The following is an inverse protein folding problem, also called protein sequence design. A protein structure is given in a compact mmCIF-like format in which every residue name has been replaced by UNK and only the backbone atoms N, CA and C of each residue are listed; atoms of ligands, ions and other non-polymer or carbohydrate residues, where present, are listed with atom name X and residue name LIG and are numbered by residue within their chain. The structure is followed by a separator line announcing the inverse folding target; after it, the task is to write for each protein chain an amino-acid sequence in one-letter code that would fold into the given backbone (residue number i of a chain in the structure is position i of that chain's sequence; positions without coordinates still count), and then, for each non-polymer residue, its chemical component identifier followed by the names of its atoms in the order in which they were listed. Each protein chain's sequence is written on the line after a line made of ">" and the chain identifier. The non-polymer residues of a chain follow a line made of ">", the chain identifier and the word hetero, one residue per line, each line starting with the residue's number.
data_IF_641635181059
#
_entry.id   IF_641635181059
#
_cell.length_a   1.000
_cell.length_b   1.000
_cell.length_c   1.000
_cell.angle_alpha   90.00
_cell.angle_beta   90.00
_cell.angle_gamma   90.00
#
_symmetry.space_group_name_H-M   'P 1'
#
loop_
_entity.id
_entity.type
_entity.pdbx_description
1 polymer ?
#
# COMPACT_ATOMS: atom_id res chain seq x y z
N UNK A 1 7.37 37.69 1.82
CA UNK A 1 7.72 36.41 3.28
C UNK A 1 6.91 35.92 3.62
N UNK A 2 5.19 36.06 3.27
CA UNK A 2 4.09 35.61 3.70
C UNK A 2 4.16 34.53 2.53
N UNK A 3 4.21 34.30 1.51
CA UNK A 3 4.41 33.51 0.23
C UNK A 3 5.68 32.29 0.02
N UNK A 4 6.41 32.32 1.36
CA UNK A 4 7.54 32.29 1.50
C UNK A 4 7.25 30.81 2.69
N UNK A 5 6.42 31.57 3.87
CA UNK A 5 6.00 30.67 4.62
C UNK A 5 4.96 29.89 4.71
N UNK A 6 3.90 29.99 3.68
CA UNK A 6 3.00 29.58 2.89
C UNK A 6 3.72 28.07 2.09
N UNK A 7 4.57 28.02 1.64
CA UNK A 7 5.39 27.02 0.73
C UNK A 7 6.04 26.15 1.58
N UNK A 8 7.04 26.29 2.84
CA UNK A 8 7.49 25.77 3.77
C UNK A 8 6.29 24.84 4.77
N UNK A 9 5.30 25.17 5.08
CA UNK A 9 3.86 24.78 5.95
C UNK A 9 3.47 23.40 4.59
N UNK A 10 3.38 24.06 3.54
CA UNK A 10 2.86 23.33 2.45
C UNK A 10 3.78 21.67 2.43
N UNK A 11 4.33 22.26 2.06
CA UNK A 11 6.05 21.24 1.81
C UNK A 11 5.74 20.23 3.21
N UNK A 12 5.79 20.30 4.91
CA UNK A 12 5.79 20.10 6.02
C UNK A 12 4.44 19.30 5.90
N UNK A 13 3.60 19.86 5.31
CA UNK A 13 2.20 18.97 5.37
C UNK A 13 2.18 17.60 4.28
N UNK A 14 3.24 17.80 3.15
CA UNK A 14 3.11 16.77 1.67
C UNK A 14 4.36 15.66 2.40
N UNK A 15 5.14 16.52 3.46
CA UNK A 15 5.84 15.25 3.71
C UNK A 15 5.46 14.64 5.07
N UNK A 16 4.61 15.11 5.86
CA UNK A 16 3.50 14.53 7.01
C UNK A 16 2.95 13.48 6.10
N UNK A 17 2.29 13.60 4.76
CA UNK A 17 1.38 12.81 3.91
C UNK A 17 2.00 11.70 3.84
N UNK A 18 3.35 11.67 3.27
CA UNK A 18 4.68 10.70 3.01
C UNK A 18 4.79 9.71 3.82
N UNK A 19 5.03 10.25 5.27
CA UNK A 19 5.29 9.61 6.27
C UNK A 19 4.43 9.21 6.91
N UNK A 20 3.14 9.34 6.76
CA UNK A 20 2.13 8.92 7.00
C UNK A 20 1.64 6.78 7.75
N UNK A 21 2.02 6.58 6.74
CA UNK A 21 2.73 4.91 6.45
C UNK A 21 3.03 4.31 7.92
N UNK A 22 4.23 5.17 7.56
CA UNK A 22 5.36 4.87 9.00
C UNK A 22 4.83 4.98 10.53
N UNK A 23 3.61 5.86 10.69
CA UNK A 23 2.88 6.45 11.73
C UNK A 23 1.74 5.58 11.78
N UNK A 24 0.96 4.47 11.05
CA UNK A 24 -0.15 4.11 10.66
C UNK A 24 -0.44 3.07 11.96
N UNK A 25 0.91 2.60 12.22
CA UNK A 25 0.39 1.43 13.42
C UNK A 25 0.58 2.00 15.39
N UNK A 26 0.72 3.12 15.14
CA UNK A 26 1.07 3.97 16.45
C UNK A 26 -0.30 4.71 16.75
N UNK A 27 -0.89 4.53 17.78
CA UNK A 27 -2.53 4.76 18.29
C UNK A 27 -2.34 6.38 18.81
N UNK A 28 -2.87 6.81 18.62
CA UNK A 28 -3.30 8.12 18.82
C UNK A 28 -4.47 8.50 19.73
N UNK A 29 -5.53 7.59 19.44
CA UNK A 29 -6.84 7.60 20.16
C UNK A 29 -7.97 6.91 19.35
N UNK A 30 -8.40 5.42 20.49
CA UNK A 30 -8.99 4.33 20.43
C UNK A 30 -8.67 3.86 18.86
N UNK A 31 -9.46 3.22 17.76
CA UNK A 31 -9.08 3.40 16.54
C UNK A 31 -8.01 4.14 15.42
N UNK A 32 -7.70 5.17 15.99
CA UNK A 32 -7.53 6.58 15.33
C UNK A 32 -5.67 6.57 15.44
N UNK A 33 -5.12 6.40 14.40
CA UNK A 33 -3.62 6.39 14.49
C UNK A 33 -2.73 7.54 14.12
N UNK A 34 -1.62 7.91 14.46
CA UNK A 34 -1.18 8.75 14.50
C UNK A 34 -0.62 9.02 13.14
N UNK A 35 -0.36 8.11 12.07
CA UNK A 35 -0.85 8.00 10.74
C UNK A 35 -1.94 8.35 10.06
N UNK A 36 -3.00 7.89 10.55
CA UNK A 36 -4.53 9.32 9.91
C UNK A 36 -4.65 10.51 10.37
N UNK A 37 -4.17 10.87 11.75
CA UNK A 37 -4.32 12.11 11.55
C UNK A 37 -3.02 13.38 10.95
N UNK A 38 -2.31 12.58 10.70
CA UNK A 38 -1.09 13.21 9.31
C UNK A 38 -1.74 12.80 8.03
N UNK A 39 -2.75 12.30 7.74
CA UNK A 39 -3.59 12.44 6.53
C UNK A 39 -4.24 13.40 6.52
N UNK A 40 -5.43 13.74 7.60
CA UNK A 40 -6.10 14.64 8.12
C UNK A 40 -5.34 16.08 8.44
N UNK A 41 -4.53 15.97 8.70
CA UNK A 41 -3.75 17.61 8.77
C UNK A 41 -3.24 18.08 7.39
N UNK A 42 -2.70 16.89 6.62
CA UNK A 42 -2.40 17.14 5.30
C UNK A 42 -3.50 17.38 4.48
N UNK A 43 -4.85 16.89 4.58
CA UNK A 43 -5.84 16.96 3.74
C UNK A 43 -6.56 18.36 4.42
N UNK A 44 -6.59 19.07 5.31
CA UNK A 44 -6.93 20.10 5.77
C UNK A 44 -6.16 21.28 5.61
N UNK A 45 -4.73 20.95 5.57
CA UNK A 45 -3.77 22.07 5.01
C UNK A 45 -3.33 22.21 3.47
N UNK A 46 -3.71 21.09 2.84
CA UNK A 46 -3.80 21.16 0.83
C UNK A 46 -5.27 21.51 0.55
N UNK A 47 -6.19 22.17 1.46
CA UNK A 47 -7.68 22.11 0.83
C UNK A 47 -7.19 23.73 -0.27
N UNK A 48 -7.19 24.21 -0.35
CA UNK A 48 -6.86 25.57 -0.68
C UNK A 48 -5.61 25.21 -2.13
N UNK A 49 -5.46 24.24 -2.20
CA UNK A 49 -4.17 23.80 -3.23
C UNK A 49 -4.72 23.03 -4.12
N UNK A 50 -6.16 22.32 -3.56
CA UNK A 50 -7.27 21.52 -4.67
C UNK A 50 -7.37 22.45 -6.02
N UNK A 51 -7.64 21.54 -6.98
CA UNK A 51 -8.34 21.90 -8.50
C UNK A 51 -8.89 20.98 -8.90
N UNK A 52 -10.20 21.35 -8.62
CA UNK A 52 -11.50 20.13 -8.78
C UNK A 52 -11.81 19.92 -10.22
N UNK A 53 -11.37 19.29 -11.29
CA UNK A 53 -12.04 19.09 -11.94
C UNK A 53 -13.12 18.73 -11.95
N UNK A 54 -14.45 18.47 -13.80
CA UNK A 54 -15.35 17.91 -13.62
C UNK A 54 -15.18 16.38 -13.04
N UNK A 55 -14.52 15.67 -13.12
CA UNK A 55 -14.26 14.41 -13.37
C UNK A 55 -13.99 13.82 -11.67
N UNK A 56 -13.05 14.91 -10.78
CA UNK A 56 -12.61 15.17 -9.66
C UNK A 56 -14.27 15.01 -8.69
N UNK A 57 -15.03 16.06 -9.59
CA UNK A 57 -16.23 16.33 -8.54
C UNK A 57 -17.41 15.01 -8.69
N UNK A 58 -17.23 14.72 -9.61
CA UNK A 58 -17.93 13.31 -10.41
C UNK A 58 -17.42 12.15 -9.45
N UNK A 59 -16.22 11.94 -8.94
CA UNK A 59 -15.66 10.72 -7.76
C UNK A 59 -15.72 11.01 -6.50
N UNK A 60 -15.83 12.58 -6.49
CA UNK A 60 -15.91 13.02 -5.04
C UNK A 60 -17.53 12.06 -4.85
N UNK A 61 -18.37 12.73 -5.61
CA UNK A 61 -20.07 13.20 -5.62
C UNK A 61 -20.40 11.37 -5.59
N UNK A 62 -20.03 10.75 -6.42
CA UNK A 62 -19.82 9.19 -6.30
C UNK A 62 -19.88 8.40 -4.87
N UNK A 63 -18.38 8.46 -4.51
CA UNK A 63 -18.35 8.21 -3.14
C UNK A 63 -19.06 8.69 -1.96
N UNK A 64 -19.42 10.20 -1.91
CA UNK A 64 -20.58 10.84 -0.93
C UNK A 64 -21.83 10.19 -1.26
N UNK A 65 -22.57 10.14 -2.28
CA UNK A 65 -23.65 9.06 -2.20
C UNK A 65 -23.63 7.56 -1.98
N UNK A 66 -22.38 6.48 -2.46
CA UNK A 66 -22.23 5.07 -1.64
C UNK A 66 -22.30 5.66 -0.38
N UNK A 67 -21.15 6.21 0.53
CA UNK A 67 -21.51 6.58 1.95
C UNK A 67 -22.68 6.82 2.72
N UNK A 68 -23.34 7.83 1.87
CA UNK A 68 -24.63 8.41 2.48
C UNK A 68 -25.77 7.57 2.33
N UNK A 69 -25.30 6.73 1.06
CA UNK A 69 -26.40 5.58 1.09
C UNK A 69 -26.80 4.17 2.33
N UNK A 70 -25.38 4.40 1.98
CA UNK A 70 -24.92 3.09 2.97
C UNK A 70 -24.92 3.58 4.48
N UNK A 71 -24.83 4.60 5.09
CA UNK A 71 -25.46 4.80 6.33
C UNK A 71 -26.71 5.35 6.69
N UNK A 72 -27.78 5.54 5.97
CA UNK A 72 -28.54 5.35 5.89
C UNK A 72 -29.19 3.82 6.06
N UNK A 73 -29.00 2.81 5.28
CA UNK A 73 -28.97 1.76 5.46
C UNK A 73 -29.16 1.40 6.73
N UNK A 74 -27.75 1.48 7.07
CA UNK A 74 -27.13 1.24 8.40
C UNK A 74 -27.93 1.74 9.59
N UNK A 75 -27.75 3.04 9.53
CA UNK A 75 -28.67 3.94 10.75
C UNK A 75 -30.06 2.59 10.46
N UNK A 76 -30.81 2.62 9.71
CA UNK A 76 -32.29 1.78 9.71
C UNK A 76 -31.92 0.92 10.54
N UNK A 77 -31.07 -0.17 10.56
CA UNK A 77 -30.49 -1.21 11.21
C UNK A 77 -29.86 -0.75 12.74
N UNK A 78 -29.87 0.48 12.99
CA UNK A 78 -29.19 0.61 14.20
C UNK A 78 -27.72 0.00 14.67
N UNK A 79 -27.13 -0.03 13.70
CA UNK A 79 -25.72 -0.49 13.67
C UNK A 79 -24.47 -0.05 13.00
N UNK A 80 -23.92 1.28 13.45
CA UNK A 80 -22.59 1.66 12.76
C UNK A 80 -21.67 1.42 13.67
N UNK A 81 -20.74 0.42 13.11
CA UNK A 81 -19.34 0.62 13.24
C UNK A 81 -18.39 1.72 13.34
N UNK A 82 -17.44 1.87 14.34
CA UNK A 82 -16.23 2.50 14.07
C UNK A 82 -15.78 1.67 12.84
N UNK A 83 -15.17 1.47 12.31
CA UNK A 83 -14.69 0.90 11.39
C UNK A 83 -15.17 1.10 9.75
N UNK A 84 -16.73 1.51 9.88
CA UNK A 84 -16.91 1.74 8.60
C UNK A 84 -17.12 3.04 8.56
N UNK A 85 -16.64 4.21 9.50
CA UNK A 85 -16.52 5.55 9.42
C UNK A 85 -14.99 5.81 8.95
N UNK A 86 -14.04 4.87 9.42
CA UNK A 86 -12.26 4.69 8.75
C UNK A 86 -12.70 4.45 7.53
N UNK A 87 -13.22 3.59 7.24
CA UNK A 87 -13.18 2.70 5.67
C UNK A 87 -13.83 3.89 4.38
N UNK A 88 -14.90 4.72 5.36
CA UNK A 88 -15.56 6.04 4.33
C UNK A 88 -14.53 6.99 4.30
N UNK A 89 -13.96 7.09 5.31
CA UNK A 89 -13.04 8.33 5.35
C UNK A 89 -11.56 7.91 3.97
N UNK A 90 -11.31 6.79 4.09
CA UNK A 90 -10.64 7.00 2.93
C UNK A 90 -10.87 5.89 1.66
N UNK A 91 -11.90 5.97 1.46
CA UNK A 91 -12.56 5.95 0.43
C UNK A 91 -12.54 7.68 -0.18
N UNK A 92 -12.43 8.22 0.21
CA UNK A 92 -13.25 9.75 -0.05
C UNK A 92 -12.48 10.66 0.49
N UNK A 93 -10.97 10.66 1.26
CA UNK A 93 -9.94 11.15 1.07
C UNK A 93 -9.08 11.19 -0.44
N UNK A 94 -8.94 9.72 -0.81
CA UNK A 94 -7.97 9.84 -2.09
C UNK A 94 -8.60 10.99 -3.20
N UNK A 95 -9.93 10.78 -3.61
CA UNK A 95 -10.46 11.71 -4.35
C UNK A 95 -10.11 13.09 -4.40
N UNK A 96 -9.84 13.52 -2.82
CA UNK A 96 -9.89 14.90 -3.00
C UNK A 96 -8.05 15.14 -2.89
N UNK A 97 -7.05 14.11 -2.70
CA UNK A 97 -5.69 14.64 -3.05
C UNK A 97 -5.28 14.25 -4.22
N UNK A 98 -6.33 13.91 -5.04
CA UNK A 98 -6.02 13.15 -6.29
C UNK A 98 -6.25 14.34 -7.59
N UNK A 99 -6.85 15.38 -6.18
CA UNK A 99 -6.85 17.01 -7.08
C UNK A 99 -6.09 18.15 -6.91
N UNK A 100 -5.29 17.37 -5.91
CA UNK A 100 -4.08 18.63 -5.90
C UNK A 100 -3.28 19.35 -6.90
N UNK A 101 -2.69 20.39 -7.06
CA UNK A 101 -2.01 21.05 -8.25
C UNK A 101 -0.42 20.59 -7.93
N UNK A 102 -0.27 20.38 -9.78
CA UNK A 102 0.73 19.76 -10.25
C UNK A 102 2.13 19.43 -9.30
N UNK A 103 2.58 21.01 -8.61
CA UNK A 103 3.89 21.56 -7.98
C UNK A 103 4.13 20.45 -6.73
N UNK A 104 2.90 19.89 -6.02
CA UNK A 104 2.49 19.19 -4.96
C UNK A 104 2.69 17.59 -5.13
N UNK A 105 2.23 16.93 -6.26
CA UNK A 105 2.81 16.10 -7.03
C UNK A 105 4.21 15.71 -6.89
N UNK A 106 4.66 16.53 -7.53
CA UNK A 106 6.32 16.65 -7.59
C UNK A 106 7.01 16.45 -6.24
N UNK A 107 6.78 17.49 -5.45
CA UNK A 107 7.09 17.34 -3.96
C UNK A 107 7.01 16.06 -3.41
N UNK A 108 5.52 15.73 -3.59
CA UNK A 108 5.06 14.49 -2.93
C UNK A 108 5.97 13.22 -3.65
N UNK A 109 5.93 13.30 -4.44
CA UNK A 109 6.88 11.84 -5.16
C UNK A 109 8.25 12.27 -5.31
N UNK A 110 8.60 13.28 -5.26
CA UNK A 110 10.20 13.63 -4.59
C UNK A 110 10.66 12.91 -2.71
N UNK A 111 9.81 13.20 -2.28
CA UNK A 111 10.00 13.40 -0.92
C UNK A 111 9.13 11.66 -0.26
N UNK A 112 8.83 11.21 -1.11
CA UNK A 112 7.97 9.00 -0.74
C UNK A 112 9.43 8.88 -1.46
N UNK A 113 9.52 9.15 -2.94
CA UNK A 113 11.10 8.50 -3.32
C UNK A 113 12.27 8.35 -2.58
N UNK A 114 12.38 9.56 -2.03
CA UNK A 114 13.50 9.76 -1.21
C UNK A 114 13.20 8.67 0.42
N UNK A 115 12.09 8.50 0.59
CA UNK A 115 11.96 8.05 2.37
C UNK A 115 11.81 6.44 1.59
N UNK A 116 11.51 5.98 0.57
CA UNK A 116 11.49 4.68 -0.20
C UNK A 116 13.00 4.44 0.14
N UNK A 117 13.62 5.16 -0.43
CA UNK A 117 15.13 4.95 -0.62
C UNK A 117 15.82 4.53 1.16
N UNK A 118 15.49 5.62 1.50
CA UNK A 118 16.41 5.61 2.91
C UNK A 118 16.00 4.34 3.69
N UNK A 119 14.28 4.32 3.68
CA UNK A 119 14.00 3.04 4.18
C UNK A 119 14.17 2.14 4.01
N UNK A 120 14.93 1.65 2.55
CA UNK A 120 15.32 0.59 2.04
C UNK A 120 16.51 0.17 2.69
N UNK A 121 17.73 1.44 2.78
CA UNK A 121 18.93 1.34 3.17
C UNK A 121 19.03 0.76 5.08
N UNK A 122 18.18 1.84 5.50
CA UNK A 122 17.87 1.12 6.95
C UNK A 122 17.55 -0.60 7.38
N UNK A 123 17.00 -0.78 6.20
CA UNK A 123 16.45 -2.52 6.32
C UNK A 123 17.64 -3.10 5.89
N UNK A 124 18.14 -2.79 5.26
CA UNK A 124 19.37 -3.54 4.71
C UNK A 124 20.57 -3.58 6.04
N UNK A 125 20.77 -2.57 6.07
CA UNK A 125 21.81 -2.50 7.41
C UNK A 125 21.56 -3.12 8.56
N UNK A 126 19.97 -2.94 9.33
CA UNK A 126 19.15 -4.19 10.51
C UNK A 126 19.83 -5.00 9.79
N UNK A 127 19.40 -5.65 8.62
CA UNK A 127 19.64 -7.44 8.46
C UNK A 127 21.02 -7.52 8.25
N UNK A 128 22.31 -6.88 8.17
CA UNK A 128 23.55 -7.14 8.18
C UNK A 128 23.71 -6.91 9.45
N UNK A 129 23.50 -6.07 9.94
CA UNK A 129 23.74 -5.69 11.68
C UNK A 129 23.50 -6.89 12.27
N UNK A 130 22.29 -7.69 12.50
CA UNK A 130 21.61 -8.87 12.36
C UNK A 130 22.41 -10.30 12.39
N UNK A 131 23.10 -10.29 11.14
CA UNK A 131 23.83 -11.62 10.85
C UNK A 131 25.19 -11.47 11.27
N UNK A 132 25.89 -9.71 11.10
CA UNK A 132 26.88 -9.83 11.71
C UNK A 132 27.32 -9.82 12.86
N UNK A 133 26.74 -9.29 13.70
CA UNK A 133 26.56 -8.44 15.14
C UNK A 133 26.26 -9.52 16.38
N UNK A 134 24.84 -10.38 15.75
CA UNK A 134 23.56 -10.88 15.98
C UNK A 134 22.70 -10.33 17.11
N UNK A 135 22.62 -8.33 16.67
CA UNK A 135 21.64 -7.37 17.43
C UNK A 135 20.48 -7.36 16.71
N UNK A 136 19.19 -7.45 17.20
CA UNK A 136 18.01 -6.44 16.49
C UNK A 136 17.98 -5.23 17.34
N UNK A 137 17.04 -4.39 16.63
CA UNK A 137 16.85 -3.12 17.17
C UNK A 137 15.42 -2.74 16.76
N UNK A 138 14.60 -2.74 17.17
CA UNK A 138 13.20 -2.15 16.70
C UNK A 138 12.82 -0.30 16.96
N UNK A 139 12.10 0.12 16.64
CA UNK A 139 12.04 1.49 16.55
C UNK A 139 10.86 1.83 17.83
N UNK A 140 11.40 2.16 18.91
CA UNK A 140 10.42 1.95 19.54
C UNK A 140 10.18 3.74 20.09
N UNK A 141 8.62 3.88 19.82
CA UNK A 141 8.27 5.65 20.35
C UNK A 141 7.73 5.19 21.38
N UNK A 142 7.55 6.69 22.24
CA UNK A 142 6.31 6.11 23.53
C UNK A 142 5.26 6.67 23.07
N UNK A 143 4.46 6.14 21.90
CA UNK A 143 2.96 6.16 21.59
C UNK A 143 2.92 4.21 21.66
N UNK A 144 1.68 3.75 22.34
CA UNK A 144 1.07 2.65 21.92
C UNK A 144 1.01 2.45 20.44
N UNK A 145 0.68 0.86 20.11
CA UNK A 145 0.54 0.28 18.87
C UNK A 145 -0.64 -0.96 18.82
N UNK A 146 -1.09 -0.89 17.59
CA UNK A 146 -2.05 -2.03 17.24
C UNK A 146 -1.48 -3.10 17.22
N UNK A 147 -0.54 -3.40 16.51
CA UNK A 147 0.23 -4.75 16.24
C UNK A 147 1.64 -5.06 16.88
N UNK A 148 2.01 -6.13 17.86
CA UNK A 148 3.62 -6.01 18.00
C UNK A 148 4.52 -5.67 16.80
N UNK A 149 5.92 -5.80 17.06
CA UNK A 149 6.75 -5.81 15.91
C UNK A 149 7.05 -7.58 15.76
N UNK A 150 7.15 -7.35 14.57
CA UNK A 150 7.45 -8.89 14.12
C UNK A 150 8.83 -9.30 14.11
N UNK A 151 9.91 -8.55 14.38
CA UNK A 151 11.24 -8.77 15.31
C UNK A 151 10.62 -9.35 16.65
N UNK A 152 10.09 -9.11 17.44
CA UNK A 152 9.73 -9.48 18.77
C UNK A 152 8.93 -10.59 19.14
N UNK A 153 7.79 -10.85 18.04
CA UNK A 153 7.21 -11.70 18.18
C UNK A 153 7.56 -13.18 18.06
N UNK A 154 8.56 -12.78 16.73
CA UNK A 154 8.77 -14.22 16.11
C UNK A 154 9.95 -15.12 16.55
N UNK A 155 9.65 -16.34 16.09
CA UNK A 155 11.31 -16.78 16.94
C UNK A 155 12.24 -17.04 15.78
N UNK A 156 13.11 -16.18 16.01
CA UNK A 156 14.18 -15.81 14.18
C UNK A 156 15.18 -17.34 14.21
N UNK A 157 15.37 -18.01 15.31
CA UNK A 157 16.35 -19.09 15.17
C UNK A 157 15.56 -20.19 14.15
N UNK A 158 13.93 -20.26 14.14
CA UNK A 158 12.95 -21.14 13.32
C UNK A 158 12.32 -20.17 12.40
N UNK A 159 12.03 -18.94 12.21
CA UNK A 159 11.62 -18.61 11.08
C UNK A 159 12.30 -17.23 10.64
N UNK A 160 13.65 -17.49 10.41
CA UNK A 160 14.32 -16.76 10.16
C UNK A 160 14.55 -15.72 10.55
N UNK A 161 15.24 -14.32 10.37
CA UNK A 161 15.39 -13.02 11.08
C UNK A 161 14.30 -12.73 9.51
N UNK A 162 12.89 -11.62 9.80
CA UNK A 162 11.78 -11.14 9.69
C UNK A 162 11.81 -9.36 9.56
N UNK A 163 12.33 -8.33 9.05
CA UNK A 163 12.03 -7.21 9.55
C UNK A 163 11.27 -6.51 8.80
N UNK A 164 10.77 -5.58 9.27
CA UNK A 164 9.98 -4.35 7.97
C UNK A 164 10.83 -2.86 8.47
N UNK A 165 11.65 -3.10 8.84
CA UNK A 165 13.01 -1.98 8.89
C UNK A 165 12.60 -1.06 9.98
N UNK A 166 11.90 0.07 9.26
CA UNK A 166 11.31 1.31 10.40
C UNK A 166 9.58 0.69 10.29
N UNK A 167 9.47 -0.43 9.78
CA UNK A 167 7.92 -0.94 9.52
C UNK A 167 7.64 -1.50 10.89
N UNK A 168 6.88 -1.80 11.63
CA UNK A 168 6.68 -2.83 12.08
C UNK A 168 6.52 -4.12 11.39
N UNK A 169 5.48 -4.51 10.30
CA UNK A 169 5.46 -5.65 9.85
C UNK A 169 6.15 -5.49 8.01
N UNK A 170 6.87 -6.80 7.87
CA UNK A 170 7.33 -6.82 6.64
C UNK A 170 6.30 -6.44 4.94
N UNK A 171 5.18 -6.75 5.52
CA UNK A 171 4.08 -6.61 4.31
C UNK A 171 4.28 -5.02 4.44
N UNK A 172 3.91 -4.35 4.94
CA UNK A 172 3.65 -2.72 5.41
C UNK A 172 4.83 -1.88 4.59
N UNK A 173 6.00 -2.44 4.64
CA UNK A 173 7.21 -1.83 4.57
C UNK A 173 6.76 -2.15 2.52
N UNK A 174 6.66 -3.14 2.45
CA UNK A 174 6.37 -3.96 0.94
C UNK A 174 5.84 -2.80 0.06
N UNK A 175 4.33 -2.81 0.72
CA UNK A 175 3.38 -1.74 0.36
C UNK A 175 3.93 -0.35 0.10
N UNK A 176 4.29 -0.31 0.96
CA UNK A 176 5.34 1.15 0.89
C UNK A 176 5.79 1.76 0.22
N UNK A 177 6.96 0.38 -0.19
CA UNK A 177 7.96 0.43 -1.62
C UNK A 177 7.46 0.23 -3.40
N UNK A 178 6.40 -0.33 -3.33
CA UNK A 178 6.12 -0.53 -4.25
C UNK A 178 6.12 0.55 -5.78
N UNK A 179 5.24 1.51 -5.27
CA UNK A 179 5.24 2.75 -6.21
C UNK A 179 6.74 3.06 -6.35
N UNK A 180 7.40 3.06 -5.96
CA UNK A 180 8.94 3.33 -5.86
C UNK A 180 9.78 2.47 -6.85
N UNK A 181 9.24 1.16 -6.17
CA UNK A 181 10.04 -0.04 -7.16
C UNK A 181 9.50 -0.11 -8.80
N UNK A 182 8.11 0.24 -9.22
CA UNK A 182 8.09 0.58 -10.15
C UNK A 182 8.25 1.93 -11.09
N UNK A 183 8.27 3.22 -10.16
CA UNK A 183 9.06 4.23 -10.76
C UNK A 183 10.47 4.11 -11.13
N UNK A 184 11.62 3.25 -10.85
CA UNK A 184 12.78 3.12 -10.71
C UNK A 184 12.92 2.05 -11.92
N UNK A 185 12.29 1.13 -12.19
CA UNK A 185 11.74 0.39 -13.25
C UNK A 185 11.67 1.18 -14.36
N UNK A 186 10.78 2.29 -14.48
CA UNK A 186 10.35 2.93 -15.72
C UNK A 186 11.23 3.86 -16.04
N UNK A 187 12.09 4.60 -14.93
CA UNK A 187 13.11 5.49 -15.34
C UNK A 187 14.43 4.76 -15.67
N UNK A 188 14.06 3.44 -15.75
CA UNK A 188 15.31 2.45 -15.74
C UNK A 188 16.71 2.71 -15.23
N UNK A 189 16.49 3.09 -13.68
CA UNK A 189 17.17 3.71 -12.80
C UNK A 189 17.77 2.09 -11.92
N UNK A 190 18.41 1.59 -12.54
CA UNK A 190 18.79 0.34 -12.15
C UNK A 190 19.31 0.07 -10.88
N UNK A 191 20.03 1.34 -10.35
CA UNK A 191 20.53 0.72 -9.08
C UNK A 191 19.81 1.28 -7.86
N UNK A 192 18.87 2.21 -8.07
CA UNK A 192 17.70 1.70 -7.10
C UNK A 192 16.82 1.24 -6.77
N UNK A 193 16.63 0.31 -7.99
CA UNK A 193 15.50 -0.46 -8.27
C UNK A 193 16.26 -1.65 -7.57
N UNK A 194 17.62 -1.93 -7.86
CA UNK A 194 18.42 -3.46 -7.21
C UNK A 194 18.26 -3.45 -5.82
N UNK A 195 18.47 -2.12 -5.66
CA UNK A 195 18.33 -1.68 -3.71
C UNK A 195 17.29 -1.75 -2.82
N UNK A 196 15.87 -1.68 -4.01
CA UNK A 196 14.71 -1.87 -3.51
C UNK A 196 14.49 -3.31 -3.51
N UNK A 197 14.72 -4.47 -4.47
CA UNK A 197 14.29 -5.52 -5.16
C UNK A 197 15.08 -5.79 -3.50
N UNK A 198 16.49 -5.89 -3.03
CA UNK A 198 17.36 -6.49 -2.38
C UNK A 198 16.77 -6.14 -1.16
N UNK A 199 16.29 -5.04 -0.45
CA UNK A 199 15.43 -4.78 0.52
C UNK A 199 14.11 -5.43 0.64
N UNK A 200 13.56 -5.53 -0.45
CA UNK A 200 12.60 -6.32 -0.50
C UNK A 200 12.58 -8.15 -0.21
N UNK A 201 13.75 -8.38 -1.12
CA UNK A 201 14.01 -9.63 -0.68
C UNK A 201 14.27 -10.22 0.76
N UNK A 202 15.09 -9.13 1.48
CA UNK A 202 15.70 -8.95 3.32
C UNK A 202 14.37 -8.95 3.91
N UNK A 203 13.41 -8.25 3.27
CA UNK A 203 12.04 -8.53 4.41
C UNK A 203 11.55 -9.54 4.54
N UNK A 204 11.93 -10.95 3.30
CA UNK A 204 11.20 -11.78 3.27
C UNK A 204 9.72 -11.82 2.98
N UNK A 205 9.20 -10.53 2.67
CA UNK A 205 7.47 -10.61 2.67
C UNK A 205 7.45 -11.23 1.03
N UNK A 206 6.26 -12.10 1.18
CA UNK A 206 5.90 -12.94 0.07
C UNK A 206 5.26 -11.64 -0.74
N UNK A 207 4.68 -10.56 -0.84
CA UNK A 207 4.50 -9.59 -1.65
C UNK A 207 5.57 -8.81 -2.17
N UNK A 208 6.51 -8.34 -1.22
CA UNK A 208 7.49 -7.41 -1.74
C UNK A 208 8.56 -8.69 -3.18
N UNK A 209 8.68 -9.74 -2.90
CA UNK A 209 8.64 -10.95 -3.79
C UNK A 209 8.45 -10.60 -4.98
N UNK A 210 6.98 -11.11 -5.06
CA UNK A 210 6.06 -11.00 -6.19
C UNK A 210 5.56 -10.02 -6.76
N UNK A 211 6.21 -8.82 -6.00
CA UNK A 211 5.66 -6.95 -6.94
C UNK A 211 7.21 -6.92 -7.37
N UNK A 212 8.61 -8.07 -7.15
CA UNK A 212 10.11 -7.50 -7.51
C UNK A 212 9.90 -8.03 -8.76
N UNK A 213 9.20 -9.59 -8.88
CA UNK A 213 8.99 -10.26 -10.14
C UNK A 213 8.39 -9.38 -11.06
N UNK A 214 7.02 -9.03 -10.99
CA UNK A 214 6.12 -8.01 -11.62
C UNK A 214 7.09 -7.09 -12.34
N UNK A 215 8.00 -6.50 -11.37
CA UNK A 215 8.36 -5.00 -11.90
C UNK A 215 9.57 -5.39 -12.86
N UNK A 216 9.96 -6.66 -12.96
CA UNK A 216 10.97 -7.09 -13.69
C UNK A 216 10.16 -7.28 -15.31
N UNK A 217 9.49 -8.24 -14.84
CA UNK A 217 8.17 -8.56 -15.96
C UNK A 217 7.84 -7.61 -16.90
N UNK A 218 7.84 -6.34 -15.97
CA UNK A 218 7.31 -5.05 -16.35
C UNK A 218 7.92 -4.63 -17.15
N UNK A 219 9.27 -4.67 -16.72
CA UNK A 219 10.39 -3.77 -17.71
C UNK A 219 10.85 -4.70 -18.91
N UNK A 220 10.70 -6.01 -19.04
CA UNK A 220 10.96 -6.63 -19.98
C UNK A 220 9.60 -6.45 -21.46
N UNK A 221 8.01 -6.18 -20.92
CA UNK A 221 7.77 -5.62 -21.97
C UNK A 221 7.33 -4.17 -22.60
N UNK A 222 8.11 -3.17 -21.70
CA UNK A 222 8.05 -1.71 -22.15
C UNK A 222 9.23 -2.19 -23.20
N UNK A 223 10.19 -2.62 -23.15
CA UNK A 223 11.86 -2.48 -23.06
C UNK A 223 11.44 -2.85 -24.82
N UNK A 224 10.60 -3.53 -26.09
CA UNK A 224 10.64 -3.54 -27.32
C UNK A 224 11.75 -4.42 -28.04
N UNK A 225 13.23 -4.55 -27.21
CA UNK A 225 14.49 -5.03 -27.38
C UNK A 225 14.49 -6.37 -26.90
N UNK A 226 14.03 -7.37 -26.81
CA UNK A 226 13.97 -8.34 -25.84
C UNK A 226 15.23 -8.96 -25.99
N UNK A 227 16.10 -8.89 -26.75
CA UNK A 227 17.64 -9.40 -26.81
C UNK A 227 18.25 -8.85 -26.31
N UNK A 228 18.49 -7.14 -26.11
CA UNK A 228 19.50 -6.37 -25.80
C UNK A 228 19.19 -6.52 -24.45
N UNK A 229 17.74 -7.14 -23.29
CA UNK A 229 17.48 -6.73 -22.64
C UNK A 229 17.60 -8.05 -21.80
N UNK A 230 18.16 -9.11 -22.37
CA UNK A 230 18.40 -10.22 -22.19
C UNK A 230 19.64 -10.37 -21.53
N UNK A 231 20.52 -9.74 -21.49
CA UNK A 231 21.80 -9.48 -20.80
C UNK A 231 21.44 -9.29 -19.35
N UNK A 232 21.05 -7.99 -19.56
CA UNK A 232 20.70 -7.29 -18.03
C UNK A 232 19.53 -7.76 -17.11
N UNK A 233 18.37 -8.80 -18.07
CA UNK A 233 17.38 -9.56 -17.15
C UNK A 233 18.13 -10.38 -16.50
N UNK A 234 19.13 -11.46 -17.22
CA UNK A 234 20.29 -12.23 -16.92
C UNK A 234 21.19 -11.92 -15.26
N UNK A 235 21.25 -10.41 -15.72
CA UNK A 235 22.21 -10.08 -14.82
C UNK A 235 21.14 -10.05 -13.07
N UNK A 236 20.27 -9.60 -13.55
CA UNK A 236 18.81 -8.82 -12.50
C UNK A 236 18.24 -10.19 -11.88
N UNK A 237 18.36 -11.33 -12.93
CA UNK A 237 17.97 -12.41 -11.99
C UNK A 237 19.11 -13.53 -11.61
N UNK A 238 20.12 -13.03 -11.93
CA UNK A 238 21.21 -13.62 -11.27
C UNK A 238 21.86 -12.90 -10.29
N UNK A 239 21.38 -11.81 -9.95
CA UNK A 239 21.37 -10.88 -8.53
C UNK A 239 20.42 -11.80 -8.04
N UNK A 240 18.63 -11.94 -8.40
CA UNK A 240 18.37 -12.46 -7.12
C UNK A 240 18.05 -13.70 -7.21
N UNK A 241 18.50 -14.29 -7.79
CA UNK A 241 18.90 -15.91 -7.49
C UNK A 241 20.23 -15.52 -6.67
N UNK A 242 21.34 -15.22 -7.17
CA UNK A 242 22.81 -15.13 -5.94
C UNK A 242 22.21 -14.45 -4.71
N UNK A 243 21.08 -13.98 -4.37
CA UNK A 243 20.01 -13.19 -3.10
C UNK A 243 19.78 -14.38 -2.27
N UNK A 244 18.68 -15.09 -3.55
CA UNK A 244 17.91 -16.42 -2.60
C UNK A 244 18.89 -17.48 -2.39
N UNK A 245 20.01 -17.67 -3.66
CA UNK A 245 21.06 -18.36 -3.40
C UNK A 245 21.51 -18.54 -1.78
N UNK A 246 22.08 -16.96 -1.78
CA UNK A 246 22.76 -16.95 -0.23
C UNK A 246 21.68 -16.43 0.88
N UNK A 247 20.81 -16.40 0.60
CA UNK A 247 19.43 -16.86 1.78
C UNK A 247 18.93 -17.85 1.81
N UNK A 248 19.94 -19.38 0.73
CA UNK A 248 19.31 -20.66 0.92
C UNK A 248 20.65 -20.99 1.22
N UNK A 249 21.93 -20.27 1.07
CA UNK A 249 22.96 -20.72 1.86
C UNK A 249 23.15 -20.20 3.42
N UNK A 250 22.72 -19.33 4.12
CA UNK A 250 22.25 -19.38 5.44
C UNK A 250 21.42 -19.51 6.07
N UNK A 251 21.39 -21.04 5.41
CA UNK A 251 20.59 -22.35 6.49
C UNK A 251 19.05 -22.10 7.30
N UNK A 252 18.47 -22.70 6.75
CA UNK A 252 16.85 -23.19 7.06
C UNK A 252 16.09 -22.97 5.86
N UNK A 253 15.15 -23.76 5.22
CA UNK A 253 14.54 -23.28 3.95
C UNK A 253 13.32 -23.24 4.23
N UNK A 254 13.08 -22.80 5.45
CA UNK A 254 11.73 -22.00 5.94
C UNK A 254 10.87 -21.43 5.20
N UNK A 255 11.56 -20.47 4.61
CA UNK A 255 10.74 -19.46 3.37
C UNK A 255 10.39 -19.82 1.95
N UNK A 256 10.71 -21.05 1.76
CA UNK A 256 10.21 -21.93 0.19
C UNK A 256 8.87 -22.60 0.90
N UNK A 257 8.68 -23.03 2.09
CA UNK A 257 7.80 -23.83 2.69
C UNK A 257 6.67 -22.91 2.95
N UNK A 258 7.06 -21.81 3.73
CA UNK A 258 6.09 -20.31 3.54
C UNK A 258 5.54 -20.38 2.44
N UNK A 259 6.27 -20.02 1.26
CA UNK A 259 5.87 -19.35 0.51
C UNK A 259 5.17 -20.70 -0.39
N UNK A 260 5.18 -21.80 -0.60
CA UNK A 260 4.04 -23.13 -0.75
C UNK A 260 2.95 -23.09 0.15
N UNK A 261 3.26 -23.24 1.62
CA UNK A 261 1.97 -22.84 2.45
C UNK A 261 1.58 -21.90 2.04
N UNK A 262 1.17 -21.04 1.48
CA UNK A 262 0.78 -19.19 1.13
C UNK A 262 -0.07 -20.00 0.46
N UNK A 263 -0.26 -20.93 -0.73
CA UNK A 263 -0.86 -21.44 -1.94
C UNK A 263 -1.26 -22.82 -1.21
N UNK A 264 -1.56 -23.50 0.06
CA UNK A 264 -1.77 -24.51 0.81
C UNK A 264 -3.35 -24.76 0.96
N UNK A 265 -3.85 -25.82 1.25
CA UNK A 265 -5.50 -25.90 1.58
C UNK A 265 -5.94 -24.84 2.82
N UNK A 266 -4.50 -24.84 3.80
CA UNK A 266 -5.06 -23.91 5.07
C UNK A 266 -4.23 -22.57 5.31
N UNK A 267 -3.55 -22.26 3.69
CA UNK A 267 -2.59 -21.45 3.46
C UNK A 267 -3.32 -19.56 4.10
N UNK A 268 -2.82 -18.54 3.91
CA UNK A 268 -3.44 -17.66 4.19
C UNK A 268 -3.62 -17.07 2.84
N UNK A 269 -3.38 -17.04 1.80
CA UNK A 269 -4.12 -16.57 0.45
C UNK A 269 -5.67 -16.82 0.41
N UNK A 270 -5.82 -18.55 0.32
CA UNK A 270 -7.31 -19.19 0.72
C UNK A 270 -8.02 -18.33 1.79
N UNK A 271 -7.97 -18.18 3.07
CA UNK A 271 -7.92 -17.47 4.35
C UNK A 271 -8.41 -16.05 3.64
N UNK A 272 -7.62 -15.64 2.90
CA UNK A 272 -7.87 -14.21 2.54
C UNK A 272 -9.19 -14.17 1.57
N UNK A 273 -8.80 -15.31 0.15
CA UNK A 273 -9.82 -15.41 -1.11
C UNK A 273 -11.54 -15.83 -0.67
N UNK A 274 -11.55 -16.85 0.12
CA UNK A 274 -12.64 -17.56 0.46
C UNK A 274 -13.94 -15.96 1.20
N UNK A 275 -13.22 -15.61 2.01
CA UNK A 275 -14.29 -14.69 2.70
C UNK A 275 -14.71 -13.50 1.52
N UNK A 276 -13.81 -13.05 0.82
CA UNK A 276 -13.99 -12.28 -0.48
C UNK A 276 -14.97 -12.64 -1.43
N UNK A 277 -14.98 -14.28 -1.68
CA UNK A 277 -15.42 -14.50 -2.76
C UNK A 277 -17.26 -14.67 -1.88
N UNK A 278 -17.16 -15.00 -0.51
CA UNK A 278 -18.59 -15.18 0.13
C UNK A 278 -18.78 -13.62 0.40
N UNK A 279 -18.60 -12.86 0.72
CA UNK A 279 -18.83 -11.52 0.60
C UNK A 279 -19.32 -10.91 -0.19
N UNK A 280 -18.38 -11.26 -1.94
CA UNK A 280 -19.35 -11.20 -3.18
C UNK A 280 -20.03 -11.40 -3.29
N UNK A 281 -20.57 -13.03 -2.99
CA UNK A 281 -21.63 -14.18 -3.45
C UNK A 281 -23.03 -13.35 -2.40
N UNK A 282 -22.78 -12.46 -1.36
CA UNK A 282 -24.06 -11.79 -0.64
C UNK A 282 -24.06 -10.68 -0.60
N UNK A 283 -22.88 -10.26 -1.08
CA UNK A 283 -23.52 -8.11 -1.29
C UNK A 283 -24.80 -8.74 -1.93
N UNK A 284 -25.33 -7.52 -1.59
CA UNK A 284 -26.67 -6.56 -2.42
C UNK A 284 -25.68 -5.66 -3.30
N UNK A 285 -26.62 -5.08 -3.76
CA UNK A 285 -26.37 -4.13 -4.09
C UNK A 285 -26.28 -2.53 -3.39
N UNK A 286 -26.79 -2.80 -2.34
CA UNK A 286 -26.44 -1.81 -1.42
C UNK A 286 -25.54 -1.85 -0.25
N UNK A 287 -25.54 -3.28 -0.20
CA UNK A 287 -24.89 -4.02 1.07
C UNK A 287 -25.34 -5.26 1.33
N UNK A 288 -25.10 -6.33 2.25
CA UNK A 288 -25.21 -7.34 2.67
C UNK A 288 -27.11 -7.33 2.86
N UNK A 289 -27.62 -8.66 3.10
CA UNK A 289 -28.81 -8.89 4.04
C UNK A 289 -28.43 -9.43 5.79
N UNK A 290 -28.90 -8.08 6.26
CA UNK A 290 -28.00 -7.97 7.71
C UNK A 290 -28.66 -8.89 8.83
N UNK A 291 -29.17 -9.95 8.45
CA UNK A 291 -29.28 -10.98 9.97
C UNK A 291 -28.43 -12.15 9.68
N UNK A 292 -27.23 -11.97 8.55
CA UNK A 292 -25.86 -12.80 8.49
C UNK A 292 -24.80 -12.56 8.46
N UNK A 293 -24.91 -10.73 8.27
CA UNK A 293 -23.70 -10.02 7.97
C UNK A 293 -23.06 -9.74 9.17
N UNK A 294 -23.56 -10.08 10.38
CA UNK A 294 -22.79 -9.37 12.22
C UNK A 294 -22.61 -10.61 12.50
N UNK A 295 -23.04 -11.89 12.27
CA UNK A 295 -22.72 -12.86 12.90
C UNK A 295 -21.72 -14.02 12.06
N UNK A 296 -21.95 -13.36 10.51
CA UNK A 296 -20.29 -13.41 9.50
C UNK A 296 -19.37 -12.59 10.09
N UNK A 297 -19.97 -11.35 10.13
CA UNK A 297 -18.75 -10.43 10.14
C UNK A 297 -18.11 -10.91 11.90
N UNK A 298 -18.94 -10.68 12.68
CA UNK A 298 -18.60 -11.04 14.01
C UNK A 298 -17.98 -12.33 14.58
N UNK A 299 -19.06 -13.57 13.49
CA UNK A 299 -18.17 -14.70 13.99
C UNK A 299 -16.35 -15.13 13.08
N UNK A 300 -16.49 -14.31 12.26
CA UNK A 300 -14.83 -13.88 11.34
C UNK A 300 -14.10 -12.95 12.37
N UNK A 301 -14.80 -12.20 12.81
CA UNK A 301 -14.03 -10.92 13.98
C UNK A 301 -13.54 -12.04 15.39
N UNK A 302 -14.58 -12.80 15.88
CA UNK A 302 -14.34 -13.59 16.66
C UNK A 302 -13.29 -14.26 17.14
N UNK A 303 -12.92 -14.86 15.93
CA UNK A 303 -12.06 -15.97 15.59
C UNK A 303 -10.30 -15.44 15.43
N UNK A 304 -10.61 -14.02 15.12
CA UNK A 304 -9.32 -13.44 14.53
C UNK A 304 -9.19 -13.67 13.32
N UNK A 305 -10.24 -14.24 12.52
CA UNK A 305 -9.61 -13.94 11.26
C UNK A 305 -9.56 -12.63 10.02
N UNK A 306 -8.15 -12.85 9.41
CA UNK A 306 -7.56 -11.53 8.39
C UNK A 306 -8.75 -11.73 7.32
N UNK A 307 -9.46 -10.10 7.64
CA UNK A 307 -10.65 -9.67 6.21
C UNK A 307 -9.71 -8.93 5.33
N UNK A 308 -10.02 -9.07 4.29
CA UNK A 308 -9.51 -8.12 3.22
C UNK A 308 -10.81 -7.47 2.75
N UNK A 309 -9.78 -6.01 2.96
CA UNK A 309 -10.96 -4.76 2.61
C UNK A 309 -12.02 -4.49 1.54
N UNK A 310 -11.63 -5.42 0.80
CA UNK A 310 -12.71 -5.18 -0.32
C UNK A 310 -13.94 -6.29 0.39
N UNK A 311 -13.45 -7.45 0.57
CA UNK A 311 -15.16 -8.09 1.26
C UNK A 311 -15.42 -7.00 2.47
N UNK A 312 -14.81 -6.28 2.81
CA UNK A 312 -15.34 -5.09 4.18
C UNK A 312 -16.34 -4.17 3.27
N UNK A 313 -15.95 -3.68 2.33
CA UNK A 313 -16.01 -2.51 1.44
C UNK A 313 -17.85 -3.22 0.83
N UNK A 314 -17.34 -4.54 0.23
CA UNK A 314 -18.65 -5.43 -0.30
C UNK A 314 -19.51 -5.59 1.01
N UNK A 315 -19.35 -6.21 2.16
CA UNK A 315 -20.47 -6.29 2.72
C UNK A 315 -21.15 -4.79 3.34
N UNK A 316 -20.27 -3.70 3.44
CA UNK A 316 -20.87 -2.66 4.30
C UNK A 316 -21.42 -1.67 2.82
N UNK A 317 -21.16 -1.50 1.57
CA UNK A 317 -21.09 -0.69 1.01
C UNK A 317 -21.64 -0.70 -0.39
N UNK A 318 -21.85 -2.60 -0.14
CA UNK A 318 -22.30 -3.04 -1.57
C UNK A 318 -21.65 -3.16 -2.66
N UNK A 319 -22.50 -3.80 -3.91
CA UNK A 319 -21.53 -4.02 -5.33
C UNK A 319 -21.55 -2.20 -5.83
N UNK A 320 -22.66 -1.32 -5.60
CA UNK A 320 -21.71 0.10 -5.71
C UNK A 320 -20.95 1.02 -5.63
N UNK A 321 -20.10 0.25 -4.58
CA UNK A 321 -18.59 0.92 -4.09
C UNK A 321 -18.36 0.89 -5.51
N UNK A 322 -17.90 -0.50 -6.03
CA UNK A 322 -17.56 -0.58 -7.07
C UNK A 322 -17.03 0.60 -8.57
N UNK A 323 -18.54 1.62 -8.31
CA UNK A 323 -18.76 2.88 -9.39
C UNK A 323 -17.40 3.59 -8.60
N UNK A 324 -17.22 4.15 -7.57
CA UNK A 324 -16.64 5.07 -7.24
C UNK A 324 -14.78 4.24 -7.07
N UNK A 325 -14.71 3.36 -7.10
CA UNK A 325 -13.60 2.79 -6.94
C UNK A 325 -12.96 2.44 -8.24
N UNK A 326 -13.68 1.89 -8.89
CA UNK A 326 -13.63 2.05 -11.28
C UNK A 326 -12.92 3.45 -11.72
N UNK A 327 -13.76 4.53 -11.45
CA UNK A 327 -13.47 5.72 -11.34
C UNK A 327 -12.25 6.04 -11.00
N UNK A 328 -11.68 5.94 -9.75
CA UNK A 328 -10.15 6.14 -8.77
C UNK A 328 -9.53 5.16 -9.75
N UNK A 329 -9.62 3.99 -10.33
CA UNK A 329 -8.60 2.89 -10.86
C UNK A 329 -8.50 3.87 -12.52
N UNK A 330 -9.24 4.75 -13.04
CA UNK A 330 -9.17 5.24 -14.09
C UNK A 330 -8.19 6.17 -14.29
N UNK A 331 -8.33 7.47 -12.57
CA UNK A 331 -7.47 8.56 -12.85
C UNK A 331 -6.11 7.75 -12.25
N UNK A 332 -5.91 6.78 -11.88
CA UNK A 332 -4.37 5.84 -11.31
C UNK A 332 -3.90 5.74 -13.06
N UNK A 333 -4.58 5.28 -14.29
CA UNK A 333 -4.22 4.83 -15.28
C UNK A 333 -3.71 3.31 -15.08
N UNK A 334 -3.33 2.88 -16.39
CA UNK A 334 -3.16 1.21 -16.42
C UNK A 334 -2.17 0.69 -15.13
N UNK A 335 -1.36 1.20 -14.80
CA UNK A 335 -0.19 0.79 -14.03
C UNK A 335 -0.06 0.74 -12.82
N UNK A 336 -0.94 2.16 -12.41
CA UNK A 336 -1.54 2.06 -11.02
C UNK A 336 -2.94 1.70 -10.79
N UNK A 337 -4.01 1.00 -11.68
CA UNK A 337 -4.58 0.45 -11.75
C UNK A 337 -4.65 -1.37 -11.52
N UNK A 338 -3.31 -1.85 -12.45
CA UNK A 338 -3.06 -3.09 -11.90
C UNK A 338 -2.22 -3.50 -10.36
N UNK A 339 -1.38 -2.48 -10.12
CA UNK A 339 -1.17 -2.43 -8.89
C UNK A 339 -2.02 -2.29 -7.69
N UNK A 340 -2.87 -0.98 -7.90
CA UNK A 340 -4.28 -0.81 -6.94
C UNK A 340 -5.14 -2.15 -6.82
N UNK A 341 -5.61 -2.74 -8.05
CA UNK A 341 -6.46 -4.05 -7.86
C UNK A 341 -5.48 -5.07 -7.09
N UNK A 342 -3.94 -5.54 -7.37
CA UNK A 342 -3.11 -6.72 -6.62
C UNK A 342 -3.25 -5.88 -5.48
N UNK A 343 -2.99 -5.05 -4.83
CA UNK A 343 -3.06 -4.26 -3.38
C UNK A 343 -4.21 -4.80 -2.89
N UNK A 344 -5.10 -4.41 -3.68
CA UNK A 344 -6.53 -4.81 -2.84
C UNK A 344 -7.11 -6.49 -2.18
N UNK A 345 -6.29 -7.62 -3.59
CA UNK A 345 -6.28 -8.72 -3.17
C UNK A 345 -5.42 -9.26 -1.97
N UNK A 346 -4.17 -8.53 -2.06
CA UNK A 346 -3.48 -8.88 -0.79
C UNK A 346 -3.60 -8.57 0.40
N UNK A 347 -4.11 -7.48 0.35
CA UNK A 347 -4.17 -6.20 1.72
C UNK A 347 -5.08 -5.78 1.88
N UNK A 348 -4.78 -5.29 3.17
CA UNK A 348 -6.05 -4.46 4.07
C UNK A 348 -6.11 -3.02 3.22
N UNK A 349 -6.72 -2.78 1.91
CA UNK A 349 -6.88 -1.56 1.16
C UNK A 349 -7.81 -0.53 1.72
N UNK A 350 -7.64 0.52 1.55
CA UNK A 350 -8.75 1.58 1.95
C UNK A 350 -9.14 1.30 3.10
N UNK A 351 -8.42 1.13 4.58
CA UNK A 351 -8.41 1.27 5.62
C UNK A 351 -7.58 2.02 6.62
N UNK A 352 -6.37 2.22 6.02
CA UNK A 352 -5.41 2.82 6.81
C UNK A 352 -4.76 4.42 5.33
N UNK A 353 -3.74 5.18 6.16
CA UNK A 353 -2.63 5.82 5.01
C UNK A 353 -2.22 5.07 4.47
N UNK A 354 -1.86 3.91 4.38
CA UNK A 354 -0.83 3.02 3.39
C UNK A 354 -1.54 3.30 2.08
N UNK A 355 -2.74 3.07 1.82
CA UNK A 355 -3.49 3.00 0.53
C UNK A 355 -3.83 4.05 -0.19
N UNK A 356 -3.98 5.77 0.93
CA UNK A 356 -3.54 6.77 0.23
C UNK A 356 -2.72 6.74 -0.37
N UNK A 357 -1.59 6.88 0.50
CA UNK A 357 -0.19 7.06 -0.06
C UNK A 357 0.02 6.51 -1.37
N UNK A 358 -0.13 5.23 -1.14
CA UNK A 358 -0.12 4.41 -2.31
C UNK A 358 -0.43 4.60 -3.62
N UNK A 359 -1.67 4.47 -3.49
CA UNK A 359 -2.44 5.57 -4.48
C UNK A 359 -2.03 7.09 -5.08
N UNK A 360 -1.74 7.92 -4.55
CA UNK A 360 -1.23 9.11 -4.47
C UNK A 360 0.10 8.89 -5.44
N UNK A 361 1.29 7.99 -5.16
CA UNK A 361 2.47 7.55 -5.71
C UNK A 361 2.47 7.18 -6.92
N UNK A 362 1.40 6.43 -7.29
CA UNK A 362 0.87 5.64 -8.38
C UNK A 362 0.59 6.84 -9.21
N UNK A 363 -0.49 7.36 -9.18
CA UNK A 363 -0.89 8.94 -9.72
C UNK A 363 0.25 10.03 -9.90
N UNK A 364 0.87 10.42 -9.34
CA UNK A 364 1.92 11.41 -9.20
C UNK A 364 2.93 10.69 -10.75
N UNK A 365 2.98 9.22 -10.52
CA UNK A 365 3.87 8.60 -11.29
C UNK A 365 3.22 8.70 -12.45
N UNK A 366 2.11 8.22 -12.92
CA UNK A 366 1.22 8.24 -14.04
C UNK A 366 1.32 9.81 -14.72
N UNK A 367 1.26 11.02 -13.82
CA UNK A 367 1.14 12.51 -14.48
C UNK A 367 2.32 12.75 -15.49
N UNK A 368 3.61 12.38 -14.47
CA UNK A 368 4.95 12.37 -15.13
C UNK A 368 5.41 11.87 -16.16
N UNK A 369 4.54 10.25 -16.10
CA UNK A 369 5.03 10.13 -17.27
C UNK A 369 4.13 10.51 -18.88
N UNK A 370 2.63 11.08 -18.53
CA UNK A 370 1.98 11.98 -19.31
C UNK A 370 2.47 12.83 -20.00
N UNK A 371 3.04 13.88 -19.06
CA UNK A 371 3.74 14.40 -19.35
C UNK A 371 5.33 14.44 -20.54
N UNK A 372 5.56 13.61 -20.01
CA UNK A 372 6.96 12.92 -21.34
C UNK A 372 6.34 12.86 -22.27
N UNK A 373 5.73 12.20 -22.29
CA UNK A 373 4.50 11.52 -23.77
C UNK A 373 4.44 12.91 -25.12
N UNK A 374 3.77 14.00 -24.19
CA UNK A 374 3.37 15.10 -25.06
C UNK A 374 4.68 15.53 -24.85
N UNK A 375 5.80 15.37 -24.42
CA UNK A 375 7.51 16.17 -24.67
C UNK A 375 8.00 15.54 -25.76
N UNK A 376 7.87 14.15 -26.45
CA UNK A 376 8.35 13.35 -27.04
C UNK A 376 7.09 13.68 -28.53
N UNK A 377 6.03 14.00 -28.58
CA UNK A 377 5.07 14.30 -29.27
C UNK A 377 4.99 15.52 -30.41
N UNK A 378 6.08 16.45 -29.77
CA UNK A 378 5.95 17.33 -30.17
C UNK A 378 7.18 17.95 -30.86
N UNK A 379 8.84 17.17 -30.50
CA UNK A 379 10.16 16.89 -31.17
C UNK A 379 9.44 16.19 -32.65
#
# INVERSE_FOLDING_TARGET
>A
MPLLLDSLYLRLLVLLLALAPLFSNYVFEGMISVGDVFCIAAFFGCLLYFRLSYFSLGMIFSCFIVVFVSLVFLFMKSEVSASFFRAAFFLVLPCFLLSMKEDLYDFFLQSYLSLSLVFSVFLVVQVMIYYIFNQSFTLMLPWSTYEGDTIEVLDHATQGFRTGGVFREPSYFSIYVIPALFFFALRRNYVKQLLLVGALVFSTSSMGLAASIFSFAFYLNLSGRLRENFKRVLFAVSAVVVAVLLLLFFRDVSWVERFLDAFGEDGPLRVRLEPMLLAANNAGLWGGEFGSSDTMVNSFFDGGEWYNSVSYLLMRLGWLFLLPFMMLLLRLGTLGALACTGLIFFTNAFSNAFSTVFLLAFYSINLLCSEQKLKCSVS
#
